data_IF_180934658420
#
_entry.id   IF_180934658420
#
_cell.length_a   1.000
_cell.length_b   1.000
_cell.length_c   1.000
_cell.angle_alpha   90.00
_cell.angle_beta   90.00
_cell.angle_gamma   90.00
#
_symmetry.space_group_name_H-M   'P 1'
#
loop_
_entity.id
_entity.type
_entity.pdbx_description
1 polymer ?
#
# COMPACT_ATOMS: atom_id res chain seq x y z
N UNK A 1 1.17 -15.60 -1.20
CA UNK A 1 0.26 -14.16 -1.24
C UNK A 1 -1.17 -14.17 -0.69
N UNK A 2 -1.57 -13.23 0.22
CA UNK A 2 -2.69 -13.79 0.28
C UNK A 2 -4.21 -12.81 -0.95
N UNK A 3 -5.14 -13.79 -1.13
CA UNK A 3 -5.19 -13.38 -2.64
C UNK A 3 -6.17 -11.48 -2.26
N UNK A 4 -6.39 -11.56 -1.63
CA UNK A 4 -7.07 -10.16 -0.80
C UNK A 4 -6.28 -9.36 -0.11
N UNK A 5 -5.03 -9.25 -0.70
CA UNK A 5 -4.17 -7.98 -0.23
C UNK A 5 -3.51 -7.12 -0.76
N UNK A 6 -3.38 -6.08 -0.49
CA UNK A 6 -2.56 -4.59 -1.24
C UNK A 6 -1.99 -4.94 -2.25
N UNK A 7 -0.66 -5.73 -1.82
CA UNK A 7 0.10 -6.28 -2.70
C UNK A 7 -0.61 -7.25 -3.72
N UNK A 8 -1.55 -8.15 -3.78
CA UNK A 8 -2.55 -8.97 -4.89
C UNK A 8 -2.99 -7.74 -5.77
N UNK A 9 -3.65 -6.80 -5.38
CA UNK A 9 -3.97 -5.88 -6.00
C UNK A 9 -3.64 -4.97 -6.91
N UNK A 10 -2.18 -4.67 -6.33
CA UNK A 10 -1.40 -3.75 -6.95
C UNK A 10 -0.67 -4.33 -8.35
N UNK A 11 -0.66 -5.91 -8.08
CA UNK A 11 -0.30 -6.57 -8.98
C UNK A 11 -1.42 -7.06 -9.89
N UNK A 12 -2.63 -7.12 -10.03
CA UNK A 12 -3.48 -7.20 -11.07
C UNK A 12 -3.33 -6.09 -11.54
N UNK A 13 -3.60 -4.67 -10.71
CA UNK A 13 -3.49 -3.39 -11.59
C UNK A 13 -2.65 -3.01 -12.25
N UNK A 14 -1.01 -3.85 -12.14
CA UNK A 14 -0.09 -3.93 -13.11
C UNK A 14 -0.39 -4.76 -14.35
N UNK A 15 -0.91 -6.14 -13.85
CA UNK A 15 -1.15 -6.65 -15.08
C UNK A 15 -1.90 -5.82 -16.23
N UNK A 16 -3.38 -5.98 -15.35
CA UNK A 16 -3.88 -4.93 -16.21
C UNK A 16 -3.72 -3.49 -17.11
N UNK A 17 -2.76 -3.17 -16.61
CA UNK A 17 -2.22 -1.91 -16.83
C UNK A 17 -0.79 -2.37 -18.57
N UNK A 18 -0.54 -3.54 -18.19
CA UNK A 18 0.38 -4.15 -19.48
C UNK A 18 -0.74 -4.65 -20.62
N UNK A 19 -1.92 -4.76 -20.61
CA UNK A 19 -3.01 -5.08 -21.59
C UNK A 19 -3.89 -4.42 -21.50
N UNK A 20 -3.53 -2.66 -21.61
CA UNK A 20 -4.94 -1.93 -21.29
C UNK A 20 -5.81 -1.99 -20.73
N UNK A 21 -6.06 -2.86 -19.73
CA UNK A 21 -7.53 -2.99 -19.52
C UNK A 21 -7.59 -1.80 -18.16
N UNK A 22 -8.24 -0.28 -18.99
CA UNK A 22 -8.17 0.58 -17.77
C UNK A 22 -9.04 0.41 -17.02
N UNK A 23 -10.35 -0.14 -17.41
CA UNK A 23 -11.31 -0.58 -16.43
C UNK A 23 -11.05 -1.31 -15.18
N UNK A 24 -10.04 -2.06 -15.63
CA UNK A 24 -9.45 -3.53 -14.48
C UNK A 24 -8.92 -2.20 -13.37
N UNK A 25 -7.48 -1.92 -14.13
CA UNK A 25 -6.75 -0.66 -13.72
C UNK A 25 -7.17 0.05 -12.28
N UNK A 26 -8.92 0.75 -13.22
CA UNK A 26 -9.36 1.33 -11.93
C UNK A 26 -9.84 0.60 -10.70
N UNK A 27 -10.40 -0.52 -11.04
CA UNK A 27 -11.13 -1.29 -9.89
C UNK A 27 -10.13 -1.95 -8.93
N UNK A 28 -8.81 -2.52 -9.57
CA UNK A 28 -7.94 -2.75 -8.33
C UNK A 28 -7.37 -1.78 -7.49
N UNK A 29 -6.82 -0.37 -8.47
CA UNK A 29 -6.45 0.85 -7.39
C UNK A 29 -7.50 0.86 -6.47
N UNK A 30 -8.97 1.01 -6.30
CA UNK A 30 -10.21 1.24 -5.87
C UNK A 30 -9.75 0.88 -4.65
N UNK A 31 -9.89 -1.13 -4.53
CA UNK A 31 -9.82 -2.17 -4.00
C UNK A 31 -8.20 -1.98 -3.13
N UNK A 32 -7.30 -1.72 -3.26
CA UNK A 32 -6.20 -1.36 -2.50
C UNK A 32 -6.26 -0.11 -2.25
N UNK A 33 -6.52 0.62 -2.58
CA UNK A 33 -6.92 2.40 -1.82
C UNK A 33 -7.92 1.83 -0.61
N UNK A 34 -8.94 1.45 -0.82
CA UNK A 34 -9.51 1.07 0.41
C UNK A 34 -8.87 -0.03 1.44
N UNK A 35 -8.09 -0.93 1.64
CA UNK A 35 -7.61 -1.41 2.51
C UNK A 35 -6.12 -0.42 2.81
N UNK A 36 -5.64 -0.16 1.85
CA UNK A 36 -5.08 1.02 2.29
C UNK A 36 -5.17 2.52 3.31
N UNK A 37 -6.33 2.99 3.08
CA UNK A 37 -7.34 3.44 4.26
C UNK A 37 -7.43 3.32 5.15
N UNK A 38 -7.62 2.18 5.70
CA UNK A 38 -8.18 1.47 6.86
C UNK A 38 -6.64 1.14 7.46
N UNK A 39 -5.63 0.91 6.69
CA UNK A 39 -4.23 0.73 7.24
C UNK A 39 -3.66 2.15 7.82
N UNK A 40 -3.37 3.26 7.16
CA UNK A 40 -2.93 4.32 7.23
C UNK A 40 -3.85 5.58 6.80
N UNK A 41 -4.75 5.49 6.75
CA UNK A 41 -5.99 6.95 6.81
C UNK A 41 -5.69 7.60 5.51
N UNK A 42 -5.33 9.08 5.50
CA UNK A 42 -4.97 9.83 4.60
C UNK A 42 -3.50 9.66 3.29
N UNK A 43 -2.65 9.23 4.40
CA UNK A 43 -1.73 8.42 3.83
C UNK A 43 -1.56 7.17 2.52
N UNK A 44 -2.72 6.71 2.93
CA UNK A 44 -2.69 5.63 1.66
C UNK A 44 -2.68 5.38 0.41
N UNK A 45 -2.62 6.90 -0.52
CA UNK A 45 -2.22 7.29 -1.96
C UNK A 45 -0.94 6.95 -1.74
N UNK A 46 -0.03 7.65 -0.54
CA UNK A 46 1.39 7.30 -0.78
C UNK A 46 2.02 5.98 -0.38
N UNK A 47 1.44 4.93 0.81
CA UNK A 47 1.39 3.54 0.67
C UNK A 47 1.92 3.20 -0.55
N UNK A 48 0.30 3.07 -1.54
CA UNK A 48 0.32 2.52 -2.66
C UNK A 48 1.47 2.62 -3.68
N UNK A 49 1.79 4.62 -3.93
CA UNK A 49 3.14 4.93 -4.76
C UNK A 49 4.45 4.09 -4.29
N UNK A 50 4.50 3.97 -2.75
CA UNK A 50 5.41 3.49 -2.29
C UNK A 50 6.04 1.60 -2.63
N UNK A 51 4.86 0.72 -2.17
CA UNK A 51 4.72 -0.45 -2.89
C UNK A 51 5.04 -0.48 -4.12
N UNK A 52 4.43 0.26 -4.95
CA UNK A 52 4.56 0.10 -6.84
C UNK A 52 5.86 0.43 -6.95
N UNK A 53 6.75 1.66 -6.34
CA UNK A 53 7.78 1.73 -6.33
C UNK A 53 8.88 0.71 -5.96
N UNK A 54 8.59 -0.15 -5.16
CA UNK A 54 9.23 -1.10 -4.82
C UNK A 54 9.22 -2.57 -5.96
N UNK A 55 7.93 -2.52 -6.19
CA UNK A 55 7.74 -3.45 -7.12
C UNK A 55 8.53 -3.22 -8.55
N UNK A 56 8.42 -1.71 -8.90
CA UNK A 56 9.47 -1.56 -10.03
C UNK A 56 10.70 -1.81 -10.22
N UNK A 57 11.70 -1.77 -8.87
CA UNK A 57 12.63 -1.90 -9.11
C UNK A 57 13.07 -3.58 -8.59
N UNK A 58 12.21 -4.16 -7.70
CA UNK A 58 12.00 -5.63 -7.80
C UNK A 58 12.01 -6.48 -9.35
N UNK A 59 11.70 -6.05 -10.31
CA UNK A 59 11.13 -6.23 -11.55
C UNK A 59 12.52 -6.05 -12.15
N UNK A 60 13.07 -5.11 -12.03
CA UNK A 60 14.47 -5.06 -12.52
C UNK A 60 15.89 -5.39 -11.80
N UNK A 61 15.53 -6.02 -11.17
CA UNK A 61 16.52 -6.78 -9.78
C UNK A 61 17.09 -6.13 -9.47
N UNK A 62 16.97 -4.48 -9.04
CA UNK A 62 17.46 -3.58 -7.84
C UNK A 62 16.81 -3.65 -6.85
N UNK A 63 17.52 -5.08 -6.20
CA UNK A 63 16.78 -5.20 -4.70
C UNK A 63 17.18 -4.13 -3.61
N UNK A 64 18.43 -3.57 -3.70
CA UNK A 64 18.86 -2.21 -2.85
C UNK A 64 17.77 -0.94 -2.37
N UNK A 65 17.27 -0.81 -3.42
CA UNK A 65 16.13 0.17 -4.12
C UNK A 65 14.49 -0.24 -3.78
N UNK A 66 14.76 -1.28 -3.87
CA UNK A 66 13.13 -2.03 -3.55
C UNK A 66 12.91 -2.31 -2.22
N UNK A 67 14.02 -2.40 -1.52
CA UNK A 67 14.04 -2.27 0.07
C UNK A 67 13.94 -0.70 0.45
N UNK A 68 14.44 0.08 -0.16
CA UNK A 68 14.51 1.78 0.11
C UNK A 68 12.74 1.83 0.66
N UNK A 69 12.04 1.30 -0.47
CA UNK A 69 10.57 1.89 -0.50
C UNK A 69 10.30 0.87 0.24
N UNK A 70 10.14 -0.36 0.30
CA UNK A 70 9.78 -1.47 1.44
C UNK A 70 9.75 -0.61 3.18
N UNK A 71 11.22 -0.46 3.29
CA UNK A 71 11.30 0.42 4.66
C UNK A 71 10.42 1.40 5.12
N UNK A 72 10.61 2.37 3.75
CA UNK A 72 9.59 3.48 4.08
C UNK A 72 8.03 3.18 4.61
N UNK A 73 7.54 2.08 3.39
CA UNK A 73 6.52 2.01 3.94
C UNK A 73 5.86 1.24 5.12
N UNK A 74 6.73 0.30 5.94
CA UNK A 74 6.92 -0.20 6.93
C UNK A 74 6.63 0.82 7.92
N UNK A 75 7.67 1.75 8.03
CA UNK A 75 7.60 2.79 8.93
C UNK A 75 6.18 3.68 9.01
N UNK A 76 5.82 4.39 8.05
CA UNK A 76 4.31 4.71 7.77
C UNK A 76 3.45 3.73 8.39
N UNK A 77 3.03 2.50 8.21
CA UNK A 77 2.03 1.36 8.40
C UNK A 77 2.40 1.73 10.17
N UNK A 78 3.65 1.36 10.82
CA UNK A 78 4.08 1.49 12.09
C UNK A 78 3.82 2.58 12.99
N UNK A 79 3.58 4.13 12.08
CA UNK A 79 3.46 5.25 12.71
C UNK A 79 2.20 5.38 12.96
N UNK A 80 1.35 4.72 11.79
CA UNK A 80 -0.15 5.20 11.87
C UNK A 80 -0.97 4.23 12.98
N UNK A 81 -0.06 3.15 13.29
CA UNK A 81 -0.83 2.50 14.35
C UNK A 81 -0.36 2.47 15.41
N UNK A 82 0.60 3.40 15.22
CA UNK A 82 0.92 4.26 17.04
C UNK A 82 -0.08 5.29 16.90
N UNK A 83 -0.17 5.96 16.19
CA UNK A 83 -1.01 7.02 16.23
C UNK A 83 -2.71 6.92 16.56
N UNK A 84 -3.21 5.35 15.91
CA UNK A 84 -4.39 5.30 15.99
C UNK A 84 -4.32 4.68 17.72
N UNK A 85 -3.42 3.73 18.42
CA UNK A 85 -3.66 3.45 19.67
C UNK A 85 -3.57 4.38 20.70
N UNK A 86 -2.92 5.47 20.38
CA UNK A 86 -2.91 6.93 21.14
C UNK A 86 -4.49 7.13 21.14
N UNK A 87 -4.94 7.51 19.61
CA UNK A 87 -6.39 8.28 20.30
C UNK A 87 -7.21 7.80 20.90
N UNK A 88 -7.11 5.72 19.83
CA UNK A 88 -8.11 5.42 21.38
C UNK A 88 -8.04 5.14 22.88
N UNK A 89 -6.58 5.74 23.16
CA UNK A 89 -6.35 5.51 24.81
C UNK A 89 -7.20 7.00 25.55
N UNK A 90 -6.74 7.84 24.17
CA UNK A 90 -6.70 9.05 24.71
C UNK A 90 -8.65 9.77 24.98
N UNK A 91 -9.49 8.41 24.35
CA UNK A 91 -10.82 8.89 24.22
C UNK A 91 -11.77 8.14 25.95
N UNK A 92 -11.23 7.61 26.49
CA UNK A 92 -11.44 6.55 27.51
C UNK A 92 -11.19 7.12 28.86
N UNK A 93 -10.91 8.31 29.17
CA UNK A 93 -11.19 9.31 30.34
C UNK A 93 -11.51 9.96 30.59
N UNK A 94 -13.26 9.82 30.38
CA UNK A 94 -14.32 10.93 30.59
C UNK A 94 -15.69 10.24 30.56
#
# INVERSE_FOLDING_TARGET
MEPDSIDSHLQQMQEAADKEEYETVESEYQLALAKATVLVGDEAPLLLLLLCMARYYEAQSKLQHAEHFNRRARKMIIQANKQASIRESGQNTD
#
